data_IF_950612340146
#
_entry.id   IF_950612340146
#
_cell.length_a   1.000
_cell.length_b   1.000
_cell.length_c   1.000
_cell.angle_alpha   90.00
_cell.angle_beta   90.00
_cell.angle_gamma   90.00
#
_symmetry.space_group_name_H-M   'P 1'
#
loop_
_entity.id
_entity.type
_entity.pdbx_description
1 polymer ?
#
# COMPACT_ATOMS: atom_id res chain seq x y z
N UNK A 1 -5.01 28.01 -22.63
CA UNK A 1 -6.64 29.13 -23.17
C UNK A 1 -5.99 30.23 -23.77
N UNK A 2 -5.10 31.45 -23.44
CA UNK A 2 -4.63 32.38 -24.05
C UNK A 2 -4.20 32.49 -25.34
N UNK A 3 -3.29 31.62 -25.20
CA UNK A 3 -1.99 31.44 -26.37
C UNK A 3 -2.97 30.66 -27.64
N UNK A 4 -4.37 29.87 -27.87
CA UNK A 4 -4.77 29.41 -27.84
C UNK A 4 -6.03 30.35 -28.80
N UNK A 5 -6.70 30.91 -27.90
CA UNK A 5 -7.54 31.87 -28.85
C UNK A 5 -7.12 33.19 -29.46
N UNK A 6 -5.67 33.52 -29.06
CA UNK A 6 -4.81 34.28 -29.63
C UNK A 6 -4.66 33.98 -31.38
N UNK A 7 -4.43 32.73 -31.80
CA UNK A 7 -4.63 32.33 -33.10
C UNK A 7 -5.26 31.76 -33.61
N UNK A 8 -6.66 31.56 -33.05
CA UNK A 8 -8.21 31.76 -33.53
C UNK A 8 -8.62 32.82 -33.78
N UNK A 9 -8.15 34.18 -33.68
CA UNK A 9 -8.33 35.44 -33.62
C UNK A 9 -7.60 36.00 -34.95
N UNK A 10 -6.59 35.33 -34.83
CA UNK A 10 -5.60 35.43 -36.45
C UNK A 10 -5.96 34.71 -37.66
N UNK A 11 -6.67 33.34 -37.42
CA UNK A 11 -6.88 32.05 -37.89
C UNK A 11 -8.26 31.62 -38.22
N UNK A 12 -9.91 32.71 -38.09
CA UNK A 12 -10.86 32.41 -37.35
C UNK A 12 -11.65 30.98 -38.42
N UNK A 13 -11.39 30.70 -39.06
CA UNK A 13 -11.74 29.01 -40.23
C UNK A 13 -10.92 28.21 -39.61
N UNK A 14 -9.80 28.22 -38.78
CA UNK A 14 -9.39 27.40 -38.96
C UNK A 14 -10.14 26.18 -37.63
N UNK A 15 -10.60 24.95 -38.73
CA UNK A 15 -11.71 23.74 -37.81
C UNK A 15 -10.56 22.67 -37.10
N UNK A 16 -9.40 22.89 -36.96
CA UNK A 16 -8.83 21.98 -36.59
C UNK A 16 -8.27 22.88 -34.63
N UNK A 17 -7.83 24.22 -35.18
CA UNK A 17 -7.87 24.85 -33.74
C UNK A 17 -9.11 24.83 -33.03
N UNK A 18 -10.19 25.15 -33.85
CA UNK A 18 -11.57 25.49 -33.06
C UNK A 18 -12.01 23.91 -32.62
N UNK A 19 -11.65 22.66 -32.98
CA UNK A 19 -11.90 21.46 -32.56
C UNK A 19 -11.12 21.68 -31.31
N UNK A 20 -10.21 21.71 -31.16
CA UNK A 20 -9.30 21.81 -29.91
C UNK A 20 -9.32 22.63 -29.05
N UNK A 21 -10.32 23.68 -29.01
CA UNK A 21 -10.82 24.61 -27.91
C UNK A 21 -11.42 24.41 -27.18
N UNK A 22 -12.16 23.48 -28.42
CA UNK A 22 -13.90 22.61 -27.82
C UNK A 22 -13.51 21.90 -26.93
N UNK A 23 -12.35 21.16 -27.46
CA UNK A 23 -12.01 19.48 -26.21
C UNK A 23 -11.71 20.26 -25.28
N UNK A 24 -10.49 21.56 -25.26
CA UNK A 24 -9.97 21.60 -24.29
C UNK A 24 -11.12 22.15 -22.92
N UNK A 25 -11.83 22.83 -23.70
CA UNK A 25 -13.07 23.40 -22.92
C UNK A 25 -14.15 22.68 -22.01
N UNK A 26 -14.64 21.73 -23.05
CA UNK A 26 -15.47 20.86 -22.65
C UNK A 26 -15.25 19.09 -22.28
N UNK A 27 -14.12 19.08 -22.06
CA UNK A 27 -13.86 17.76 -21.81
C UNK A 27 -12.40 18.10 -21.13
N UNK A 28 -10.93 18.23 -21.25
CA UNK A 28 -9.83 18.62 -20.57
C UNK A 28 -9.78 19.13 -19.62
N UNK A 29 -10.71 20.69 -19.30
CA UNK A 29 -10.66 21.45 -18.14
C UNK A 29 -11.53 20.44 -17.33
N UNK A 30 -12.41 20.60 -17.58
CA UNK A 30 -13.67 19.50 -16.23
C UNK A 30 -12.58 18.51 -15.55
N UNK A 31 -12.60 17.57 -16.69
CA UNK A 31 -11.95 16.58 -16.56
C UNK A 31 -10.73 16.77 -15.25
N UNK A 32 -9.33 18.07 -15.90
CA UNK A 32 -8.63 17.92 -14.63
C UNK A 32 -8.89 18.73 -13.48
N UNK A 33 -9.82 19.15 -13.80
CA UNK A 33 -10.42 19.68 -12.24
C UNK A 33 -11.13 18.93 -11.36
N UNK A 34 -12.19 17.85 -11.81
CA UNK A 34 -12.46 16.61 -11.25
C UNK A 34 -11.02 15.80 -10.49
N UNK A 35 -10.15 15.77 -11.41
CA UNK A 35 -8.91 14.97 -11.17
C UNK A 35 -8.55 15.72 -9.90
N UNK A 36 -7.91 16.98 -10.04
CA UNK A 36 -7.58 17.64 -8.98
C UNK A 36 -8.75 17.65 -7.34
N UNK A 37 -9.62 17.91 -7.45
CA UNK A 37 -10.55 17.45 -6.36
C UNK A 37 -10.44 16.12 -5.90
N UNK A 38 -10.23 15.22 -6.83
CA UNK A 38 -10.47 13.88 -6.39
C UNK A 38 -8.53 12.86 -5.57
N UNK A 39 -8.13 13.96 -6.42
CA UNK A 39 -6.19 13.58 -5.96
C UNK A 39 -6.73 14.51 -4.68
N UNK A 40 -7.36 15.56 -4.10
CA UNK A 40 -7.56 16.02 -2.77
C UNK A 40 -7.97 15.39 -1.74
N UNK A 41 -9.59 14.60 -2.18
CA UNK A 41 -9.98 13.73 -1.47
C UNK A 41 -9.23 12.45 -1.35
N UNK A 42 -8.17 12.10 -2.12
CA UNK A 42 -7.42 10.85 -2.41
C UNK A 42 -6.67 10.78 -0.55
N UNK A 43 -5.97 11.86 -0.83
CA UNK A 43 -4.98 12.05 0.26
C UNK A 43 -3.77 11.06 0.38
N UNK A 44 -3.35 10.02 -0.45
CA UNK A 44 -2.45 9.25 -0.24
C UNK A 44 -2.91 7.94 -0.65
N UNK A 45 -4.49 7.98 -0.46
CA UNK A 45 -4.85 6.47 -0.51
C UNK A 45 -5.14 5.72 -1.88
N UNK A 46 -5.97 4.65 -1.56
CA UNK A 46 -5.73 3.76 -3.24
C UNK A 46 -7.49 3.67 -3.47
N UNK A 47 -8.30 3.69 -2.73
CA UNK A 47 -9.39 4.52 -2.94
C UNK A 47 -10.40 5.34 -2.13
N UNK A 48 -11.59 5.49 -2.46
CA UNK A 48 -12.52 5.26 -1.01
C UNK A 48 -13.96 5.75 -1.85
N UNK A 49 -15.18 5.88 -0.58
CA UNK A 49 -16.30 5.53 -1.18
C UNK A 49 -17.04 6.79 -1.85
N UNK A 50 -17.75 6.73 -3.15
CA UNK A 50 -18.73 8.69 -3.71
C UNK A 50 -19.34 8.83 -2.63
N UNK A 51 -19.97 8.05 -1.43
CA UNK A 51 -21.03 8.61 -0.51
C UNK A 51 -20.51 8.80 0.52
N UNK A 52 -19.41 8.38 1.31
CA UNK A 52 -18.57 8.44 2.29
C UNK A 52 -16.93 8.44 1.95
N UNK A 53 -16.66 9.85 2.02
CA UNK A 53 -15.23 9.79 0.97
C UNK A 53 -14.53 9.32 2.41
N UNK A 54 -14.13 9.30 3.40
CA UNK A 54 -13.39 8.71 4.50
C UNK A 54 -13.64 6.70 4.60
N UNK A 55 -14.44 6.53 3.94
CA UNK A 55 -14.57 4.66 3.68
C UNK A 55 -13.41 4.30 2.57
N UNK A 56 -12.75 3.30 2.71
CA UNK A 56 -11.59 2.41 1.78
C UNK A 56 -12.51 1.40 1.37
N UNK A 57 -12.60 1.03 -0.28
CA UNK A 57 -12.85 -0.25 -0.62
C UNK A 57 -11.45 -1.25 -0.44
N UNK A 58 -12.14 -1.98 0.76
CA UNK A 58 -11.28 -3.57 0.71
C UNK A 58 -12.25 -4.62 0.59
N UNK A 59 -11.22 -5.75 0.18
CA UNK A 59 -11.74 -6.67 0.59
C UNK A 59 -12.50 -7.58 1.81
N UNK A 60 -13.52 -7.74 1.73
CA UNK A 60 -14.05 -8.63 2.68
C UNK A 60 -13.78 -10.12 2.73
N UNK A 61 -13.75 -10.53 4.28
CA UNK A 61 -13.48 -12.06 4.82
C UNK A 61 -14.52 -12.42 4.27
N UNK A 62 -16.15 -12.31 4.47
CA UNK A 62 -16.95 -12.99 4.16
C UNK A 62 -17.43 -12.07 2.63
N UNK A 63 -17.71 -13.01 1.77
CA UNK A 63 -17.73 -12.42 0.45
C UNK A 63 -18.95 -13.49 0.20
N UNK A 64 -20.55 -12.88 0.55
CA UNK A 64 -21.75 -13.44 0.32
C UNK A 64 -22.06 -13.92 -0.89
N UNK A 65 -21.72 -12.96 -1.98
CA UNK A 65 -21.71 -13.30 -3.23
C UNK A 65 -20.84 -13.79 -4.41
N UNK A 66 -19.80 -14.02 -3.82
CA UNK A 66 -18.59 -14.36 -4.15
C UNK A 66 -18.10 -14.16 -5.79
N UNK A 67 -18.49 -12.70 -5.60
CA UNK A 67 -17.84 -12.11 -7.11
C UNK A 67 -16.76 -10.78 -6.45
N UNK A 68 -16.44 -11.07 -5.89
CA UNK A 68 -15.05 -10.57 -5.40
C UNK A 68 -14.73 -8.62 -5.07
N UNK A 69 -16.57 -8.48 -5.33
CA UNK A 69 -16.65 -6.74 -5.17
C UNK A 69 -15.74 -6.58 -3.83
N UNK A 70 -15.07 -5.52 -3.92
CA UNK A 70 -14.61 -4.40 -3.29
C UNK A 70 -15.50 -3.79 -2.50
N UNK A 71 -15.74 -3.37 -1.22
CA UNK A 71 -17.24 -2.91 -0.72
C UNK A 71 -15.78 -1.46 0.41
N UNK A 72 -16.50 -0.69 0.41
CA UNK A 72 -16.24 0.62 1.45
C UNK A 72 -16.60 0.65 2.47
N UNK A 73 -15.19 0.17 3.20
CA UNK A 73 -15.61 0.06 5.19
C UNK A 73 -14.19 0.80 5.92
N UNK A 74 -14.04 0.52 7.04
CA UNK A 74 -13.18 1.23 7.96
C UNK A 74 -12.40 0.03 8.60
N UNK A 75 -10.79 -0.03 8.50
CA UNK A 75 -10.23 -0.97 9.22
C UNK A 75 -10.08 -0.71 10.40
N UNK A 76 -11.10 -1.48 11.33
CA UNK A 76 -10.90 -1.26 12.68
C UNK A 76 -10.34 -1.96 13.18
N UNK A 77 -9.23 -1.19 14.41
CA UNK A 77 -8.40 -2.58 14.95
C UNK A 77 -9.01 -2.40 16.87
N UNK A 78 -8.95 -3.37 17.45
CA UNK A 78 -8.90 -3.89 18.26
C UNK A 78 -8.16 -4.43 19.56
N UNK A 79 -7.74 -3.36 20.80
CA UNK A 79 -6.62 -3.87 21.28
C UNK A 79 -7.59 -4.69 22.60
N UNK A 80 -7.12 -5.88 23.00
CA UNK A 80 -7.65 -6.25 24.04
C UNK A 80 -6.58 -7.00 24.87
N UNK A 81 -6.95 -6.74 26.45
CA UNK A 81 -6.14 -7.20 27.61
C UNK A 81 -6.89 -8.47 28.44
N UNK A 82 -6.89 -9.33 28.96
CA UNK A 82 -7.44 -9.86 30.30
C UNK A 82 -9.27 -10.27 29.58
N UNK A 83 -9.66 -10.19 28.38
CA UNK A 83 -10.67 -10.21 28.27
C UNK A 83 -11.74 -8.75 28.12
N UNK A 84 -10.73 -7.95 28.50
CA UNK A 84 -11.40 -6.56 28.13
C UNK A 84 -10.89 -5.64 26.87
N UNK A 85 -11.44 -4.75 26.69
CA UNK A 85 -11.39 -3.91 24.98
C UNK A 85 -10.92 -2.69 26.02
N UNK A 86 -9.09 -2.83 25.31
CA UNK A 86 -8.51 -1.62 26.24
C UNK A 86 -8.02 -0.49 25.27
N UNK A 87 -8.61 -0.55 23.73
CA UNK A 87 -8.40 0.69 22.97
C UNK A 87 -9.11 -0.10 21.69
N UNK A 88 -9.55 0.92 20.70
CA UNK A 88 -9.55 1.00 19.33
C UNK A 88 -9.39 1.96 18.48
N UNK A 89 -9.05 1.75 17.23
CA UNK A 89 -9.07 2.68 16.05
C UNK A 89 -9.48 2.52 14.62
N UNK A 90 -9.87 3.37 14.14
CA UNK A 90 -10.28 3.69 12.91
C UNK A 90 -8.73 4.25 11.92
N UNK A 91 -8.95 2.86 11.13
CA UNK A 91 -7.94 3.10 9.64
C UNK A 91 -8.34 2.99 8.22
N UNK A 92 -7.94 4.45 7.43
CA UNK A 92 -8.23 4.09 6.05
C UNK A 92 -7.69 3.20 4.82
N UNK A 93 -7.12 2.53 5.77
CA UNK A 93 -6.16 1.55 4.89
C UNK A 93 -6.94 -0.05 4.86
N UNK A 94 -6.45 -0.52 3.70
CA UNK A 94 -7.47 -1.84 3.84
C UNK A 94 -6.08 -3.21 4.01
N UNK A 95 -5.02 -3.03 4.17
CA UNK A 95 -4.03 -3.89 4.55
C UNK A 95 -4.15 -3.26 6.51
N UNK A 96 -3.87 -4.20 7.13
CA UNK A 96 -3.41 -4.44 8.49
C UNK A 96 -1.74 -3.84 8.92
N UNK A 97 -0.45 -4.17 8.16
CA UNK A 97 0.17 -4.45 8.35
C UNK A 97 1.03 -2.69 8.78
N UNK A 98 0.28 -1.29 8.14
CA UNK A 98 0.34 -0.39 8.57
C UNK A 98 -0.62 0.54 9.56
N UNK A 99 -1.41 -0.63 10.38
CA UNK A 99 -2.34 0.16 11.22
C UNK A 99 -2.10 -0.65 12.45
N UNK A 100 -0.80 -1.14 12.76
CA UNK A 100 -0.54 -1.56 14.04
C UNK A 100 0.37 0.12 14.94
N UNK A 101 1.33 0.73 14.43
CA UNK A 101 2.34 1.50 15.07
C UNK A 101 0.74 2.95 15.04
N UNK A 102 0.07 3.22 14.18
CA UNK A 102 -1.03 4.28 14.86
C UNK A 102 -1.96 3.92 15.45
N UNK A 103 -2.40 2.64 15.86
CA UNK A 103 -3.28 2.27 16.88
C UNK A 103 -2.59 2.29 18.05
N UNK A 104 -1.11 1.51 18.07
CA UNK A 104 -0.14 1.91 19.67
C UNK A 104 -0.28 3.17 19.91
N UNK A 105 -0.24 3.99 18.90
CA UNK A 105 0.21 5.65 19.50
C UNK A 105 -1.27 5.95 19.81
N UNK A 106 -2.36 5.47 19.28
CA UNK A 106 -3.31 6.50 20.24
C UNK A 106 -3.72 5.89 21.53
N UNK A 107 -2.82 5.17 22.40
CA UNK A 107 -2.66 4.68 23.55
C UNK A 107 -1.97 5.98 24.69
N UNK A 108 -1.28 6.80 23.54
CA UNK A 108 -0.62 7.72 23.90
C UNK A 108 -1.66 9.27 23.96
N UNK A 109 -2.00 9.27 23.33
CA UNK A 109 -3.57 9.84 23.27
C UNK A 109 -4.54 10.33 24.30
N UNK A 110 -4.30 9.01 25.29
CA UNK A 110 -4.96 8.74 26.04
C UNK A 110 -4.45 8.61 27.19
N UNK A 111 -3.11 8.69 27.11
CA UNK A 111 -2.12 8.93 28.90
C UNK A 111 -2.42 7.43 29.06
N UNK A 112 -2.10 6.39 28.04
CA UNK A 112 -2.33 5.06 28.92
C UNK A 112 -0.73 4.26 28.31
N UNK A 113 -0.45 3.05 29.06
CA UNK A 113 1.03 3.18 28.80
C UNK A 113 0.91 1.91 27.27
N UNK A 114 1.94 2.06 26.98
CA UNK A 114 1.72 0.98 26.01
C UNK A 114 1.93 -0.35 26.23
N UNK A 115 1.53 -1.33 25.74
CA UNK A 115 1.60 -2.81 26.35
C UNK A 115 3.28 -2.86 26.17
N UNK A 116 3.90 -4.12 27.50
CA UNK A 116 4.62 -4.63 27.23
C UNK A 116 4.81 -5.80 26.18
N UNK A 117 4.24 -6.48 25.90
CA UNK A 117 4.01 -7.31 24.59
C UNK A 117 2.79 -7.11 23.75
N UNK A 118 3.20 -7.36 22.84
CA UNK A 118 1.91 -7.33 21.32
C UNK A 118 1.45 -8.96 20.86
N UNK A 119 0.42 -9.56 20.70
CA UNK A 119 0.14 -10.61 19.92
C UNK A 119 -0.74 -10.53 18.68
N UNK A 120 -0.17 -10.63 17.50
CA UNK A 120 -1.13 -9.89 16.63
C UNK A 120 -0.83 -11.39 15.47
N UNK A 121 -1.56 -10.98 14.47
CA UNK A 121 -1.94 -12.01 13.02
C UNK A 121 -0.44 -11.98 11.94
N UNK A 122 -0.21 -12.21 11.35
CA UNK A 122 0.73 -12.33 9.51
C UNK A 122 0.59 -11.30 9.06
N UNK A 123 -0.66 -10.73 8.91
CA UNK A 123 -0.90 -9.63 8.31
C UNK A 123 -0.14 -7.98 8.90
N UNK A 124 0.35 -8.20 10.09
CA UNK A 124 1.02 -7.45 11.04
C UNK A 124 2.32 -7.49 10.71
N UNK A 125 2.58 -8.52 10.22
CA UNK A 125 4.59 -9.20 10.57
C UNK A 125 5.14 -8.20 9.13
N UNK A 126 5.24 -7.03 9.38
CA UNK A 126 6.43 -6.32 8.29
C UNK A 126 7.75 -5.85 9.91
N UNK A 127 8.41 -5.41 8.56
CA UNK A 127 10.00 -5.01 9.63
C UNK A 127 9.77 -3.24 10.00
N UNK A 128 8.93 -2.67 9.72
CA UNK A 128 8.45 -1.75 9.90
C UNK A 128 7.86 -1.78 11.40
N UNK A 129 6.91 -2.70 11.72
CA UNK A 129 6.35 -2.83 12.98
C UNK A 129 7.23 -3.85 13.90
N UNK A 130 8.16 -4.74 13.56
CA UNK A 130 9.37 -5.12 14.04
C UNK A 130 10.76 -3.88 14.92
N UNK A 131 10.77 -2.81 13.72
CA UNK A 131 11.28 -2.22 14.36
C UNK A 131 10.96 -1.06 14.94
N UNK A 132 9.61 -0.84 14.91
CA UNK A 132 9.04 0.07 15.89
C UNK A 132 8.94 -1.16 17.39
N UNK A 133 8.60 -2.30 17.70
CA UNK A 133 8.05 -2.79 18.81
C UNK A 133 9.43 -2.66 19.46
N UNK A 134 10.36 -3.21 18.82
CA UNK A 134 12.24 -2.92 19.05
C UNK A 134 12.39 -1.65 19.97
N UNK A 135 12.41 -0.46 19.30
CA UNK A 135 12.65 0.62 19.72
C UNK A 135 11.89 0.78 20.64
N UNK A 136 10.65 0.72 21.41
CA UNK A 136 9.73 1.25 22.12
C UNK A 136 9.58 -0.21 23.24
N UNK A 137 10.76 -1.30 22.80
CA UNK A 137 10.57 -2.20 24.03
C UNK A 137 9.73 -3.16 24.46
N UNK A 138 8.70 -3.34 23.65
CA UNK A 138 7.66 -4.07 23.38
C UNK A 138 7.71 -5.40 22.45
N UNK A 139 7.83 -6.39 23.26
CA UNK A 139 7.74 -7.77 23.14
C UNK A 139 6.78 -8.27 21.72
N UNK A 140 7.20 -8.24 20.55
CA UNK A 140 6.59 -8.59 19.38
C UNK A 140 6.04 -10.11 19.14
N UNK A 141 5.02 -10.70 19.85
CA UNK A 141 4.95 -12.21 18.83
C UNK A 141 4.21 -12.21 17.71
N UNK A 142 4.05 -11.77 16.44
CA UNK A 142 4.06 -11.33 15.55
C UNK A 142 4.17 -12.18 14.31
N UNK A 143 4.05 -13.26 13.63
CA UNK A 143 4.59 -14.30 12.69
C UNK A 143 4.64 -13.15 11.31
N UNK A 144 5.74 -13.44 10.96
CA UNK A 144 5.80 -12.57 9.78
C UNK A 144 4.96 -13.11 8.09
N UNK A 145 4.71 -12.27 7.43
CA UNK A 145 4.11 -12.50 6.41
C UNK A 145 3.99 -13.74 5.81
N UNK A 146 5.11 -14.38 5.69
CA UNK A 146 5.50 -15.54 4.88
C UNK A 146 5.77 -16.96 5.93
N UNK A 147 5.58 -16.98 7.00
CA UNK A 147 5.73 -17.78 7.98
C UNK A 147 4.82 -19.08 7.63
N UNK A 148 3.43 -19.00 7.59
CA UNK A 148 2.87 -20.11 6.96
C UNK A 148 3.47 -20.53 5.85
N UNK A 149 3.46 -19.74 4.76
CA UNK A 149 3.62 -20.74 3.33
C UNK A 149 4.97 -21.30 3.29
N UNK A 150 5.91 -21.18 4.42
CA UNK A 150 7.28 -21.72 4.00
C UNK A 150 7.01 -23.20 4.80
N UNK A 151 6.01 -23.22 5.48
CA UNK A 151 5.95 -24.41 6.23
C UNK A 151 4.92 -25.97 4.73
N UNK A 152 4.69 -25.10 3.84
CA UNK A 152 4.13 -25.63 2.47
C UNK A 152 5.22 -26.51 1.80
N UNK A 153 4.95 -27.84 1.77
CA UNK A 153 5.50 -28.85 0.01
C UNK A 153 6.25 -27.58 -1.05
N UNK A 154 4.93 -27.29 -1.77
CA UNK A 154 4.89 -26.05 -2.87
C UNK A 154 6.42 -24.73 -2.48
N UNK A 155 6.43 -24.48 -1.48
CA UNK A 155 7.29 -23.23 -1.36
C UNK A 155 8.73 -23.81 -1.00
N UNK A 156 8.75 -25.17 -0.51
CA UNK A 156 10.21 -26.02 0.10
C UNK A 156 10.54 -26.34 -1.56
N UNK A 157 9.70 -26.66 -2.07
CA UNK A 157 10.72 -27.28 -3.88
C UNK A 157 10.31 -25.76 -4.93
N UNK A 158 10.18 -24.87 -4.60
CA UNK A 158 9.95 -23.69 -5.57
C UNK A 158 11.09 -23.72 -5.63
N UNK A 159 11.91 -23.43 -7.08
CA UNK A 159 13.60 -23.59 -7.25
C UNK A 159 13.95 -22.36 -7.78
N UNK A 160 12.67 -21.45 -7.73
CA UNK A 160 13.22 -19.65 -7.41
C UNK A 160 13.70 -18.77 -6.75
N UNK A 161 13.49 -19.78 -5.46
CA UNK A 161 13.48 -18.73 -4.27
C UNK A 161 14.66 -18.86 -3.32
N UNK A 162 15.15 -17.83 -3.20
CA UNK A 162 16.85 -17.55 -2.38
C UNK A 162 16.59 -18.77 -1.86
N UNK A 163 15.75 -18.57 -0.47
CA UNK A 163 15.22 -19.28 0.64
C UNK A 163 15.81 -20.77 0.18
N UNK A 164 15.84 -21.38 -1.04
CA UNK A 164 15.75 -22.53 -0.92
C UNK A 164 17.22 -23.00 -1.90
N UNK A 165 18.07 -21.75 -2.19
CA UNK A 165 19.21 -22.19 -2.78
C UNK A 165 20.26 -22.14 -1.98
N UNK A 166 21.77 -22.99 -2.10
CA UNK A 166 22.79 -22.62 -1.10
C UNK A 166 23.71 -21.62 -1.72
N UNK A 167 24.20 -20.82 -0.56
CA UNK A 167 24.80 -20.08 -0.78
C UNK A 167 26.42 -20.57 -0.92
N UNK A 168 27.59 -20.09 -1.51
CA UNK A 168 28.85 -20.12 -1.81
C UNK A 168 29.55 -19.11 -0.89
N UNK A 169 29.97 -19.44 0.34
CA UNK A 169 30.80 -18.21 1.04
C UNK A 169 31.92 -17.85 0.11
N UNK A 170 32.66 -19.12 -0.51
CA UNK A 170 34.10 -18.82 -1.43
C UNK A 170 33.77 -18.13 -2.50
N UNK A 171 32.44 -17.81 -3.34
CA UNK A 171 32.26 -17.40 -4.64
C UNK A 171 31.49 -16.28 -4.60
N UNK A 172 30.91 -16.22 -3.16
CA UNK A 172 30.23 -14.98 -3.03
C UNK A 172 28.68 -15.28 -4.13
N UNK A 173 28.02 -16.56 -4.08
CA UNK A 173 27.54 -17.06 -5.45
C UNK A 173 26.31 -17.83 -5.06
N UNK A 174 25.02 -17.51 -5.21
CA UNK A 174 24.30 -18.63 -5.04
C UNK A 174 23.71 -19.65 -6.21
N UNK A 175 23.73 -20.68 -5.82
CA UNK A 175 23.53 -22.00 -6.46
C UNK A 175 22.16 -22.32 -6.13
N UNK A 176 21.98 -22.39 -7.68
CA UNK A 176 19.96 -22.21 -7.64
C UNK A 176 20.19 -24.00 -7.86
N UNK A 177 18.92 -24.88 -7.29
CA UNK A 177 18.74 -26.39 -8.16
C UNK A 177 18.92 -26.84 -9.01
N UNK A 178 18.99 -25.94 -10.24
CA UNK A 178 19.38 -26.37 -11.53
C UNK A 178 20.71 -26.22 -11.97
N UNK A 179 21.62 -26.07 -10.84
CA UNK A 179 23.45 -25.97 -10.86
C UNK A 179 23.90 -24.47 -11.54
N UNK A 180 22.62 -23.89 -11.81
CA UNK A 180 23.27 -22.14 -12.60
C UNK A 180 23.58 -21.62 -10.80
N UNK A 181 24.60 -21.08 -11.44
CA UNK A 181 25.19 -20.44 -10.82
C UNK A 181 25.08 -18.37 -10.88
N UNK A 182 24.12 -18.09 -9.62
CA UNK A 182 23.87 -16.16 -9.88
C UNK A 182 25.07 -15.53 -9.59
N UNK A 183 25.47 -15.09 -9.72
CA UNK A 183 26.54 -13.75 -9.13
C UNK A 183 25.79 -12.73 -9.27
N UNK A 184 25.95 -11.93 -7.87
CA UNK A 184 25.11 -10.64 -7.30
C UNK A 184 26.10 -9.42 -7.69
N UNK A 185 25.69 -9.71 -9.25
CA UNK A 185 26.27 -8.30 -10.02
C UNK A 185 24.74 -7.05 -9.77
N UNK A 186 25.78 -6.70 -8.58
CA UNK A 186 25.02 -5.64 -7.68
C UNK A 186 25.14 -4.07 -8.59
N UNK A 187 24.45 -4.07 -9.70
CA UNK A 187 23.86 -2.93 -10.12
C UNK A 187 23.08 -2.18 -9.61
N UNK A 188 23.47 -1.32 -9.04
CA UNK A 188 22.69 -0.56 -7.99
C UNK A 188 21.62 0.40 -9.15
N UNK A 189 20.65 -0.08 -9.59
CA UNK A 189 20.15 1.18 -10.19
C UNK A 189 18.68 1.77 -9.43
N UNK A 190 19.81 3.23 -9.25
CA UNK A 190 18.51 4.15 -8.41
C UNK A 190 17.34 4.57 -9.54
N UNK A 191 16.22 4.03 -9.52
CA UNK A 191 15.03 4.07 -9.68
C UNK A 191 14.50 5.77 -9.62
N UNK A 192 14.60 7.11 -9.56
CA UNK A 192 14.10 7.92 -9.31
C UNK A 192 12.87 8.13 -10.26
N UNK A 193 11.94 7.97 -9.62
CA UNK A 193 10.86 8.46 -10.37
C UNK A 193 10.47 9.61 -9.94
N UNK A 194 10.74 10.70 -10.80
CA UNK A 194 10.52 12.22 -10.71
C UNK A 194 8.88 11.85 -11.79
N UNK A 195 8.04 11.80 -11.27
CA UNK A 195 6.88 12.18 -11.58
C UNK A 195 6.32 13.16 -11.87
N UNK A 196 7.09 14.00 -12.69
CA UNK A 196 6.81 15.57 -13.39
C UNK A 196 4.97 15.15 -14.04
N UNK A 197 4.68 16.36 -14.15
CA UNK A 197 3.12 16.76 -14.42
C UNK A 197 1.82 15.65 -14.71
#
# INVERSE_FOLDING_TARGET
MKKLEKRLEKDPKNKTLRKAKRQLEKDLFPRKQKYEQQKSTFEGRNSYSKTDTDATFMRMKEDHMKNGQLKPYYNVQIGIENQFVVGFSLHQRAGDPGCLIPHLNVLDRYDRPKPKSVIADSGYGSEENYAFCEKEEIKAYIKYSTFDKESTKKWKEQVGRVDNMSYDDELDEWICKNEYNITKNMNLYLFSSNSEK
#
